data_IF_504948587469
#
_entry.id   IF_504948587469
#
_cell.length_a   1.000
_cell.length_b   1.000
_cell.length_c   1.000
_cell.angle_alpha   90.00
_cell.angle_beta   90.00
_cell.angle_gamma   90.00
#
_symmetry.space_group_name_H-M   'P 1'
#
loop_
_entity.id
_entity.type
_entity.pdbx_description
1 polymer ?
#
# COMPACT_ATOMS: atom_id res chain seq x y z
N UNK A 1 -11.73 -23.37 27.51
CA UNK A 1 -11.70 -21.50 26.95
C UNK A 1 -11.36 -21.76 25.84
N UNK A 2 -12.08 -21.75 24.95
CA UNK A 2 -11.75 -21.97 23.24
C UNK A 2 -10.59 -20.77 22.48
N UNK A 3 -9.40 -20.82 22.67
CA UNK A 3 -8.61 -20.50 21.58
C UNK A 3 -9.35 -19.82 20.43
N UNK A 4 -9.43 -18.58 20.10
CA UNK A 4 -10.19 -18.29 18.86
C UNK A 4 -8.83 -17.53 18.60
N UNK A 5 -8.80 -18.46 17.07
CA UNK A 5 -7.72 -18.12 16.61
C UNK A 5 -7.89 -17.74 15.07
N UNK A 6 -8.01 -16.44 14.88
CA UNK A 6 -8.49 -15.60 13.58
C UNK A 6 -7.58 -15.68 12.32
N UNK A 7 -7.63 -15.71 11.35
CA UNK A 7 -7.06 -16.05 9.92
C UNK A 7 -7.90 -14.68 8.87
N UNK A 8 -6.35 -14.06 8.89
CA UNK A 8 -6.89 -12.94 8.04
C UNK A 8 -6.54 -12.59 6.88
N UNK A 9 -6.81 -12.47 5.66
CA UNK A 9 -5.93 -12.06 4.21
C UNK A 9 -6.10 -10.76 4.08
N UNK A 10 -4.54 -10.70 3.79
CA UNK A 10 -4.09 -9.00 3.44
C UNK A 10 -3.67 -8.90 1.82
N UNK A 11 -4.31 -7.83 1.87
CA UNK A 11 -4.03 -7.31 0.21
C UNK A 11 -2.67 -6.44 -0.20
N UNK A 12 -2.33 -6.74 -1.54
CA UNK A 12 -1.36 -5.75 -1.83
C UNK A 12 -2.29 -4.54 -2.91
N UNK A 13 -1.10 -3.83 -3.45
CA UNK A 13 -1.55 -2.81 -4.25
C UNK A 13 -1.33 -2.30 -5.80
N UNK A 14 -1.38 -2.25 -7.21
CA UNK A 14 -1.20 -1.55 -8.26
C UNK A 14 -1.33 -0.24 -7.92
N UNK A 15 0.36 0.45 -8.69
CA UNK A 15 -0.26 2.16 -9.03
C UNK A 15 -0.45 1.57 -10.93
N UNK A 16 -1.66 2.04 -10.97
CA UNK A 16 -2.41 1.68 -12.29
C UNK A 16 -2.00 3.29 -12.89
N UNK A 17 -1.52 3.99 -12.52
CA UNK A 17 -1.02 5.71 -12.67
C UNK A 17 -0.56 5.99 -11.74
N UNK A 18 0.62 6.77 -12.17
CA UNK A 18 1.39 7.54 -10.71
C UNK A 18 1.80 8.46 -11.28
N UNK A 19 1.72 10.01 -11.11
CA UNK A 19 2.36 11.30 -11.42
C UNK A 19 2.62 11.55 -10.13
N UNK A 20 3.49 12.52 -10.27
CA UNK A 20 4.21 13.14 -9.58
C UNK A 20 3.89 14.40 -9.52
N UNK A 21 3.43 15.58 -9.04
CA UNK A 21 2.41 16.64 -9.56
C UNK A 21 3.22 18.04 -8.99
N UNK A 22 3.85 17.61 -7.73
CA UNK A 22 4.95 19.18 -6.95
C UNK A 22 5.77 18.04 -5.51
N UNK A 23 6.14 19.13 -5.22
CA UNK A 23 6.95 18.92 -3.72
C UNK A 23 6.40 20.20 -2.68
N UNK A 24 5.66 19.29 -1.65
CA UNK A 24 5.29 19.28 -0.84
C UNK A 24 6.33 20.07 0.55
N UNK A 25 5.65 21.74 1.18
CA UNK A 25 6.39 22.06 1.97
C UNK A 25 6.90 21.03 3.60
N UNK A 26 6.31 20.14 3.55
CA UNK A 26 7.05 19.02 4.60
C UNK A 26 7.48 17.65 4.08
N UNK A 27 8.20 18.42 2.53
CA UNK A 27 9.46 17.46 2.49
C UNK A 27 8.67 16.41 1.36
N UNK A 28 7.03 15.98 1.61
CA UNK A 28 6.67 14.59 1.02
C UNK A 28 6.50 15.64 -0.58
N UNK A 29 6.25 14.40 -1.56
CA UNK A 29 5.93 14.55 -3.08
C UNK A 29 4.05 14.91 -3.14
N UNK A 30 3.25 15.92 -4.00
CA UNK A 30 1.84 15.66 -4.04
C UNK A 30 1.80 14.64 -5.66
N UNK A 31 0.65 13.49 -5.26
CA UNK A 31 0.34 12.36 -5.80
C UNK A 31 -0.90 12.54 -6.75
N UNK A 32 -0.72 11.88 -8.06
CA UNK A 32 -2.08 11.90 -8.73
C UNK A 32 -2.19 10.08 -9.02
N UNK A 33 -2.80 9.26 -8.91
CA UNK A 33 -3.10 8.22 -9.09
C UNK A 33 -3.75 7.23 -8.99
N UNK A 34 -4.16 5.98 -9.51
CA UNK A 34 -4.70 5.64 -9.62
C UNK A 34 -4.61 4.20 -9.33
N UNK A 35 -5.73 4.04 -8.06
CA UNK A 35 -5.01 1.90 -7.22
C UNK A 35 -6.36 1.48 -7.92
N UNK A 36 -5.34 -0.22 -7.81
CA UNK A 36 -6.26 -1.22 -7.70
C UNK A 36 -5.71 -2.26 -6.48
N UNK A 37 -6.21 -2.61 -6.03
CA UNK A 37 -6.22 -4.07 -5.16
C UNK A 37 -6.12 -5.34 -5.44
N UNK A 38 -4.79 -5.98 -5.27
CA UNK A 38 -5.07 -6.99 -5.09
C UNK A 38 -5.19 -7.81 -4.12
N UNK A 39 -6.46 -8.63 -3.72
CA UNK A 39 -6.71 -8.91 -2.77
C UNK A 39 -6.08 -10.44 -2.44
N UNK A 40 -6.13 -10.70 -1.33
CA UNK A 40 -5.37 -12.05 -0.62
C UNK A 40 -4.22 -12.55 -0.75
N UNK A 41 -3.78 -12.01 -0.80
CA UNK A 41 -1.90 -11.62 -1.24
C UNK A 41 -1.31 -12.63 -0.41
N UNK A 42 -1.38 -12.02 1.25
CA UNK A 42 -0.65 -12.52 2.33
C UNK A 42 -1.87 -12.96 3.48
N UNK A 43 -1.50 -13.55 4.63
CA UNK A 43 -2.72 -14.09 5.17
C UNK A 43 -1.30 -13.85 6.98
N UNK A 44 -2.35 -13.30 7.86
CA UNK A 44 -1.81 -13.39 9.08
C UNK A 44 -2.72 -13.98 10.05
N UNK A 45 -2.15 -15.25 11.13
CA UNK A 45 -2.87 -15.80 11.84
C UNK A 45 -2.41 -14.53 12.99
N UNK A 46 -3.57 -14.59 14.18
CA UNK A 46 -4.19 -13.81 15.31
C UNK A 46 -4.06 -14.66 16.41
N UNK A 47 -3.46 -14.48 17.00
CA UNK A 47 -4.01 -15.01 18.80
C UNK A 47 -3.58 -14.63 20.10
N UNK A 48 -4.81 -14.43 20.97
CA UNK A 48 -4.37 -13.75 22.29
C UNK A 48 -3.20 -14.79 22.72
N UNK A 49 -2.38 -14.26 23.63
CA UNK A 49 -1.60 -14.94 24.35
C UNK A 49 -1.91 -14.80 25.84
N UNK A 50 -3.01 -15.13 26.71
CA UNK A 50 -3.36 -14.94 27.82
C UNK A 50 -2.13 -15.77 28.80
N UNK A 51 -1.26 -16.61 28.61
CA UNK A 51 -0.58 -16.83 29.89
C UNK A 51 0.59 -16.99 29.64
N UNK A 52 1.99 -16.15 29.21
CA UNK A 52 3.04 -16.69 28.76
C UNK A 52 3.52 -15.42 28.70
N UNK A 53 3.69 -14.58 28.14
CA UNK A 53 4.18 -13.41 27.27
C UNK A 53 3.79 -12.14 27.65
N UNK A 54 4.44 -11.18 28.37
CA UNK A 54 3.90 -9.92 28.71
C UNK A 54 4.30 -8.97 27.27
N UNK A 55 4.85 -9.68 25.92
CA UNK A 55 4.93 -8.75 25.09
C UNK A 55 3.82 -9.62 23.80
N UNK A 56 3.72 -8.79 22.37
CA UNK A 56 2.83 -9.67 21.27
C UNK A 56 5.00 -10.68 20.75
N UNK A 57 4.03 -11.47 19.78
CA UNK A 57 4.98 -12.09 19.16
C UNK A 57 4.78 -12.17 18.29
N UNK A 58 5.76 -11.82 17.12
CA UNK A 58 5.34 -11.87 15.51
C UNK A 58 5.97 -12.51 14.99
N UNK A 59 5.78 -13.82 14.35
CA UNK A 59 6.38 -14.97 13.48
C UNK A 59 6.47 -14.36 12.13
N UNK A 60 7.49 -14.47 11.14
CA UNK A 60 6.93 -14.71 9.72
C UNK A 60 7.90 -15.26 9.01
N UNK A 61 7.26 -16.03 8.16
CA UNK A 61 7.29 -16.92 7.25
C UNK A 61 7.02 -16.49 6.03
N UNK A 62 8.19 -17.23 4.53
CA UNK A 62 8.46 -16.64 3.44
C UNK A 62 9.55 -15.78 3.47
N UNK A 63 9.11 -14.49 2.66
CA UNK A 63 9.77 -13.53 2.51
C UNK A 63 10.64 -12.82 3.83
N UNK A 64 11.73 -12.41 3.67
CA UNK A 64 12.63 -11.75 5.17
C UNK A 64 12.06 -10.16 5.10
N UNK A 65 11.57 -10.01 6.45
CA UNK A 65 11.61 -8.53 6.73
C UNK A 65 12.68 -8.03 7.33
N UNK A 66 13.99 -7.02 6.80
CA UNK A 66 14.32 -6.36 7.54
C UNK A 66 14.08 -5.51 8.13
N UNK A 67 14.41 -4.91 9.84
CA UNK A 67 14.19 -4.26 10.43
C UNK A 67 12.81 -4.49 11.42
N UNK A 68 12.28 -3.68 11.74
CA UNK A 68 10.84 -3.39 11.98
C UNK A 68 9.83 -3.69 11.43
N UNK A 69 8.57 -4.25 12.04
CA UNK A 69 7.33 -4.69 11.17
C UNK A 69 6.61 -3.98 11.76
N UNK A 70 5.72 -3.13 10.61
CA UNK A 70 4.45 -2.45 10.38
C UNK A 70 4.13 -2.60 11.64
N UNK A 71 3.71 -4.43 11.55
CA UNK A 71 2.44 -4.58 12.52
C UNK A 71 2.60 -4.34 14.35
N UNK A 72 4.25 -4.36 14.59
CA UNK A 72 4.52 -3.69 15.68
C UNK A 72 4.15 -1.94 15.90
N UNK A 73 4.23 -1.57 14.61
CA UNK A 73 4.05 0.19 15.20
C UNK A 73 2.33 0.25 15.06
N UNK A 74 1.82 -0.63 14.16
CA UNK A 74 0.34 -0.48 14.78
C UNK A 74 0.05 -1.03 15.79
N UNK A 75 0.59 -1.97 16.81
CA UNK A 75 -0.15 -2.71 18.11
C UNK A 75 0.72 -1.47 19.33
N UNK A 76 1.33 -0.97 19.04
CA UNK A 76 2.01 0.11 19.38
C UNK A 76 1.06 1.63 19.44
N UNK A 77 0.45 1.84 18.75
CA UNK A 77 -0.23 2.78 18.39
C UNK A 77 -1.82 2.53 18.92
N UNK A 78 -2.34 1.31 18.59
CA UNK A 78 -3.63 0.74 19.23
C UNK A 78 -3.46 0.89 20.82
N UNK A 79 -2.06 0.58 21.12
CA UNK A 79 -2.22 0.75 22.61
C UNK A 79 -2.35 1.72 23.43
N UNK A 80 -1.99 2.68 22.90
CA UNK A 80 -2.10 4.39 23.36
C UNK A 80 -3.88 4.79 23.55
N UNK A 81 -4.69 4.08 22.48
CA UNK A 81 -5.45 4.32 22.13
C UNK A 81 -6.95 3.60 23.27
N UNK A 82 -6.14 2.42 23.62
CA UNK A 82 -7.30 1.27 23.71
C UNK A 82 -6.33 -0.05 24.56
N UNK A 83 -7.39 -0.94 25.32
CA UNK A 83 -6.71 -1.95 25.76
C UNK A 83 -6.76 -3.44 25.19
N UNK A 84 -5.00 -3.64 24.60
CA UNK A 84 -5.02 -4.81 23.91
C UNK A 84 -4.19 -5.79 24.38
N UNK A 85 -4.58 -7.11 24.90
CA UNK A 85 -3.74 -8.06 24.90
C UNK A 85 -2.68 -8.70 24.55
N UNK A 86 -1.26 -9.17 25.17
CA UNK A 86 -0.19 -9.74 23.96
C UNK A 86 -1.24 -10.33 23.31
N UNK A 87 -0.64 -10.40 21.61
CA UNK A 87 -1.02 -10.92 20.75
C UNK A 87 0.17 -12.04 20.11
N UNK A 88 -0.16 -12.86 19.90
CA UNK A 88 0.95 -13.81 18.70
C UNK A 88 0.24 -13.57 17.69
N UNK A 89 1.03 -13.02 16.63
CA UNK A 89 0.54 -12.76 15.05
C UNK A 89 1.38 -13.91 14.57
N UNK A 90 1.49 -14.47 13.09
CA UNK A 90 1.82 -15.32 12.08
C UNK A 90 1.68 -14.78 11.34
N UNK A 91 2.80 -13.98 10.23
CA UNK A 91 2.30 -13.51 9.10
C UNK A 91 3.50 -14.49 8.08
N UNK A 92 2.33 -15.24 7.12
CA UNK A 92 2.47 -15.55 5.79
C UNK A 92 3.20 -14.26 4.85
N UNK A 93 4.38 -14.14 4.66
CA UNK A 93 5.15 -12.79 3.72
C UNK A 93 5.15 -13.79 2.61
N UNK A 94 4.62 -13.18 1.21
CA UNK A 94 4.63 -13.80 -0.10
C UNK A 94 5.48 -12.54 -1.10
N UNK A 95 5.17 -11.49 -0.56
CA UNK A 95 5.68 -10.24 -1.25
C UNK A 95 7.06 -9.33 -0.70
N UNK A 96 7.84 -9.55 -1.74
CA UNK A 96 9.22 -8.77 -1.22
C UNK A 96 8.91 -7.70 -0.75
N UNK A 97 9.08 -7.19 0.56
CA UNK A 97 9.50 -5.75 1.28
C UNK A 97 10.41 -4.59 0.05
N UNK A 98 9.93 -3.75 -0.22
CA UNK A 98 10.09 -2.27 -0.83
C UNK A 98 9.48 -2.99 -2.11
N UNK A 99 9.01 -3.81 -3.03
CA UNK A 99 8.60 -3.77 -3.83
C UNK A 99 7.64 -3.07 -4.72
N UNK A 100 7.50 -2.35 -3.78
CA UNK A 100 6.38 -1.19 -4.49
C UNK A 100 4.78 -1.63 -3.87
N UNK A 101 4.55 -2.74 -4.29
CA UNK A 101 3.38 -3.21 -4.08
C UNK A 101 2.31 -2.97 -2.89
N UNK A 102 2.89 -2.35 -1.53
CA UNK A 102 2.12 -1.88 -0.63
C UNK A 102 1.52 -2.81 0.49
N UNK A 103 2.10 -4.58 0.21
CA UNK A 103 2.04 -5.57 0.91
C UNK A 103 2.28 -5.20 2.01
N UNK A 104 3.01 -4.64 2.88
CA UNK A 104 3.15 -4.16 4.22
C UNK A 104 1.94 -3.32 4.88
N UNK A 105 1.68 -2.40 3.88
CA UNK A 105 0.48 -1.16 4.05
C UNK A 105 -0.65 -2.37 4.00
N UNK A 106 -0.77 -3.30 3.26
CA UNK A 106 -2.25 -4.55 3.53
C UNK A 106 -2.05 -4.96 4.67
N UNK A 107 -0.57 -5.73 5.27
CA UNK A 107 -0.71 -6.24 6.47
C UNK A 107 -1.50 -4.99 8.37
N UNK A 108 -1.04 -4.01 7.61
CA UNK A 108 -1.51 -3.31 8.85
C UNK A 108 -2.82 -2.78 8.23
N UNK A 109 -3.30 -2.85 7.57
CA UNK A 109 -4.87 -2.22 7.63
C UNK A 109 -5.72 -3.60 7.49
N UNK A 110 -5.25 -4.84 7.62
CA UNK A 110 -5.39 -6.53 7.96
C UNK A 110 -5.67 -6.50 10.10
N UNK A 111 -4.77 -5.98 10.17
CA UNK A 111 -4.61 -5.81 11.37
C UNK A 111 -5.63 -5.03 12.52
N UNK A 112 -5.48 -3.63 12.01
CA UNK A 112 -6.33 -2.36 12.27
C UNK A 112 -7.95 -2.94 12.19
N UNK A 113 -7.86 -3.38 10.95
CA UNK A 113 -9.35 -4.17 10.95
C UNK A 113 -10.26 -5.10 11.51
N UNK A 114 -9.40 -5.79 11.89
CA UNK A 114 -9.40 -6.64 12.99
C UNK A 114 -9.53 -6.05 14.49
N UNK A 115 -8.36 -5.17 14.82
CA UNK A 115 -8.61 -4.19 16.20
C UNK A 115 -10.14 -3.71 16.09
N UNK A 116 -10.79 -2.99 15.16
CA UNK A 116 -11.65 -2.03 15.15
C UNK A 116 -13.13 -3.10 14.61
N UNK A 117 -13.05 -4.27 15.00
CA UNK A 117 -14.43 -4.84 14.45
C UNK A 117 -15.07 -4.92 15.80
N UNK A 118 -14.51 -4.52 17.15
CA UNK A 118 -15.86 -4.69 18.42
C UNK A 118 -15.36 -3.08 19.11
N UNK A 119 -15.14 -2.14 17.84
CA UNK A 119 -15.18 -0.45 18.69
C UNK A 119 -16.63 0.43 17.67
N UNK A 120 -16.98 0.89 18.37
CA UNK A 120 -17.44 2.28 17.82
C UNK A 120 -16.76 3.27 16.78
N UNK A 121 -17.50 3.69 16.06
CA UNK A 121 -17.04 4.49 14.81
C UNK A 121 -15.76 5.45 15.60
N UNK A 122 -16.53 6.39 16.58
CA UNK A 122 -15.55 7.35 16.76
C UNK A 122 -14.19 6.99 17.85
N UNK A 123 -14.11 5.91 17.78
CA UNK A 123 -13.21 4.73 18.97
C UNK A 123 -12.34 3.80 17.60
N UNK A 124 -12.59 3.98 16.31
CA UNK A 124 -11.76 3.45 15.24
C UNK A 124 -10.42 3.58 14.96
N UNK A 125 -9.23 2.88 15.15
CA UNK A 125 -7.79 3.55 14.27
C UNK A 125 -7.79 3.89 13.35
N UNK A 126 -7.27 5.03 12.79
CA UNK A 126 -7.07 5.34 11.10
C UNK A 126 -5.65 4.63 11.08
N UNK A 127 -5.55 4.83 9.58
CA UNK A 127 -4.14 3.96 8.81
C UNK A 127 -3.22 5.02 9.08
N UNK A 128 -2.92 6.27 9.42
CA UNK A 128 -2.56 6.86 8.36
C UNK A 128 -1.57 7.18 9.16
N UNK A 129 -1.55 7.67 10.95
CA UNK A 129 -0.09 7.29 11.95
C UNK A 129 0.79 5.61 11.18
N UNK A 130 0.36 4.74 10.51
CA UNK A 130 0.82 3.24 10.30
C UNK A 130 1.53 3.39 9.07
N UNK A 131 1.08 4.27 7.98
CA UNK A 131 1.52 4.12 6.45
C UNK A 131 0.74 5.25 5.55
N UNK A 132 1.43 5.79 4.41
CA UNK A 132 0.69 6.45 3.57
C UNK A 132 -0.16 5.71 2.84
N UNK A 133 -0.25 4.20 2.19
CA UNK A 133 -1.12 3.39 1.52
C UNK A 133 -1.98 2.87 2.55
N UNK A 134 -1.62 2.71 4.08
CA UNK A 134 -2.75 1.81 5.07
C UNK A 134 -4.31 2.33 4.74
N UNK A 135 -4.78 4.10 4.73
CA UNK A 135 -5.83 4.22 4.33
C UNK A 135 -6.52 3.81 2.92
N UNK A 136 -5.92 3.29 2.16
CA UNK A 136 -6.22 2.95 0.89
C UNK A 136 -6.91 1.50 1.17
N UNK A 137 -6.27 0.54 1.75
CA UNK A 137 -6.95 -0.64 2.07
C UNK A 137 -7.64 -0.54 3.48
N UNK A 138 -8.16 0.16 4.00
CA UNK A 138 -9.26 0.33 5.23
C UNK A 138 -10.58 1.38 4.74
N UNK A 139 -10.32 1.93 3.38
CA UNK A 139 -11.28 2.48 2.82
C UNK A 139 -11.69 2.39 1.53
N UNK A 140 -10.99 1.99 0.71
CA UNK A 140 -11.20 2.20 -0.83
C UNK A 140 -12.02 1.03 -1.47
N UNK A 141 -12.30 -0.10 -0.90
CA UNK A 141 -12.14 -1.43 -1.69
C UNK A 141 -11.62 -1.70 -2.66
N UNK A 142 -11.61 -2.14 -3.95
CA UNK A 142 -10.75 -2.43 -5.21
C UNK A 142 -10.13 -1.40 -5.40
N UNK A 143 -10.90 -0.22 -5.85
CA UNK A 143 -10.55 0.61 -6.80
C UNK A 143 -10.60 2.17 -6.14
N UNK A 144 -9.47 2.96 -5.92
CA UNK A 144 -9.91 4.40 -5.92
C UNK A 144 -8.79 5.36 -6.58
N UNK A 145 -8.95 6.78 -6.45
CA UNK A 145 -8.22 7.37 -6.74
C UNK A 145 -7.64 8.20 -5.43
N UNK A 146 -6.01 8.32 -5.49
CA UNK A 146 -5.21 8.79 -4.36
C UNK A 146 -4.26 9.80 -4.78
N UNK A 147 -4.59 10.67 -4.27
CA UNK A 147 -3.73 12.36 -3.74
C UNK A 147 -3.28 12.18 -2.69
N UNK A 148 -2.32 13.16 -2.46
CA UNK A 148 -1.68 13.57 -1.40
C UNK A 148 -0.32 13.26 -1.09
N UNK A 149 0.07 12.09 -0.70
CA UNK A 149 1.31 11.58 -0.14
C UNK A 149 1.09 10.03 -0.22
N UNK A 150 -0.82 9.76 -0.71
CA UNK A 150 -1.01 8.35 -0.70
C UNK A 150 -2.53 8.73 0.68
N UNK A 151 -2.07 9.91 1.29
CA UNK A 151 -3.62 9.53 2.28
C UNK A 151 -5.20 9.76 1.91
N UNK A 152 -5.13 10.58 0.54
CA UNK A 152 -6.50 10.92 -0.07
C UNK A 152 -6.63 10.26 -0.61
N UNK A 153 -7.91 9.17 -0.16
CA UNK A 153 -7.94 8.01 -0.85
C UNK A 153 -9.64 8.26 -1.05
N UNK A 154 -10.21 8.47 -2.41
CA UNK A 154 -11.35 8.66 -2.99
C UNK A 154 -11.96 6.96 -3.34
N UNK A 155 -12.56 6.30 -2.80
CA UNK A 155 -13.42 5.15 -3.17
C UNK A 155 -14.01 5.05 -4.65
N UNK A 156 -13.95 4.25 -5.54
CA UNK A 156 -14.39 4.24 -6.72
C UNK A 156 -15.58 3.00 -6.60
N UNK A 157 -17.07 3.40 -6.48
CA UNK A 157 -18.37 2.55 -6.55
C UNK A 157 -18.45 2.31 -7.41
N UNK A 158 -18.35 2.63 -8.77
CA UNK A 158 -18.92 2.33 -9.98
C UNK A 158 -18.32 1.08 -10.69
N UNK A 159 -19.09 -0.15 -11.25
CA UNK A 159 -19.01 -1.08 -11.90
C UNK A 159 -17.79 -0.99 -12.23
N UNK A 160 -16.63 -1.60 -11.86
CA UNK A 160 -15.18 -1.85 -12.60
C UNK A 160 -14.86 -2.83 -12.86
N UNK A 161 -13.58 -3.04 -13.78
CA UNK A 161 -13.89 -3.91 -15.07
C UNK A 161 -12.72 -4.95 -13.98
N UNK A 162 -13.10 -6.16 -14.24
CA UNK A 162 -12.37 -7.08 -13.63
C UNK A 162 -11.12 -7.68 -14.96
N UNK A 163 -9.78 -7.85 -14.46
CA UNK A 163 -8.89 -8.12 -15.18
C UNK A 163 -8.14 -9.36 -14.44
N UNK A 164 -7.21 -9.88 -15.29
CA UNK A 164 -6.02 -10.96 -15.24
C UNK A 164 -4.99 -10.05 -14.57
N UNK A 165 -4.13 -9.90 -13.21
CA UNK A 165 -2.78 -9.13 -13.53
C UNK A 165 -1.45 -10.73 -13.47
N UNK A 166 -0.26 -10.55 -14.06
CA UNK A 166 0.15 -11.04 -13.89
C UNK A 166 1.65 -9.88 -12.84
N UNK A 167 2.18 -10.32 -12.04
CA UNK A 167 2.74 -9.58 -11.03
C UNK A 167 4.32 -10.07 -10.83
N UNK A 168 4.98 -9.36 -11.95
CA UNK A 168 6.61 -9.85 -11.80
C UNK A 168 7.40 -9.17 -10.90
N UNK A 169 8.37 -9.58 -10.02
CA UNK A 169 9.16 -9.06 -9.22
C UNK A 169 10.60 -9.33 -9.34
N UNK A 170 11.36 -8.24 -10.20
CA UNK A 170 13.09 -8.75 -10.52
C UNK A 170 13.33 -9.12 -9.06
N UNK A 171 14.04 -9.42 -8.80
CA UNK A 171 15.30 -9.36 -7.71
C UNK A 171 16.30 -8.14 -7.40
N UNK A 172 16.75 -7.56 -8.36
CA UNK A 172 16.67 -6.35 -9.01
C UNK A 172 15.93 -5.15 -7.99
N UNK A 173 15.66 -3.81 -7.57
CA UNK A 173 14.62 -2.82 -7.26
C UNK A 173 14.77 -1.31 -6.61
N UNK A 174 13.67 -0.76 -6.80
CA UNK A 174 14.85 0.63 -6.03
C UNK A 174 13.82 1.03 -4.92
N UNK A 175 13.91 1.72 -4.20
CA UNK A 175 13.49 1.95 -2.77
C UNK A 175 12.71 3.02 -3.37
N UNK A 176 11.25 3.38 -2.72
CA UNK A 176 10.15 4.37 -3.18
C UNK A 176 10.73 5.85 -2.70
N UNK A 177 12.05 5.73 -1.29
CA UNK A 177 12.61 7.26 -1.34
C UNK A 177 13.62 7.59 -2.09
N UNK A 178 14.37 6.63 -3.06
CA UNK A 178 14.91 6.64 -3.91
C UNK A 178 14.53 7.38 -5.24
N UNK A 179 13.60 6.30 -5.83
CA UNK A 179 12.53 7.12 -6.89
C UNK A 179 12.63 8.65 -6.68
N UNK A 180 11.81 9.15 -5.50
CA UNK A 180 11.37 10.38 -5.21
C UNK A 180 12.37 11.28 -5.20
N UNK A 181 13.88 10.34 -4.80
CA UNK A 181 14.71 11.92 -4.42
C UNK A 181 15.43 11.36 -6.00
N UNK A 182 15.22 10.74 -6.71
CA UNK A 182 15.77 10.60 -8.39
C UNK A 182 15.00 11.95 -9.14
N UNK A 183 13.42 11.69 -8.68
CA UNK A 183 12.53 12.73 -9.47
C UNK A 183 13.18 14.05 -8.97
N UNK A 184 13.02 14.11 -7.55
CA UNK A 184 13.11 16.06 -7.17
C UNK A 184 15.06 16.43 -7.97
N UNK A 185 15.56 15.52 -7.89
CA UNK A 185 16.92 15.91 -8.28
C UNK A 185 16.79 16.21 -9.87
N UNK A 186 15.87 15.35 -10.81
CA UNK A 186 15.19 15.51 -11.97
C UNK A 186 14.83 16.73 -12.51
N UNK A 187 13.78 17.07 -11.16
CA UNK A 187 12.53 18.19 -11.87
C UNK A 187 13.15 19.46 -10.95
N UNK A 188 13.25 19.23 -9.84
CA UNK A 188 13.44 20.08 -8.80
C UNK A 188 11.85 20.66 -8.56
N UNK A 189 11.66 21.76 -8.65
CA UNK A 189 10.11 22.54 -8.03
C UNK A 189 9.44 22.13 -9.24
N UNK A 190 9.47 21.98 -10.83
CA UNK A 190 9.14 21.88 -12.09
C UNK A 190 8.64 20.71 -12.32
N UNK A 191 8.21 20.02 -11.65
CA UNK A 191 7.04 18.92 -12.48
C UNK A 191 6.63 19.01 -13.30
N UNK A 192 6.78 17.78 -14.79
CA UNK A 192 6.47 17.83 -15.87
C UNK A 192 4.54 18.03 -16.01
N UNK A 193 4.23 17.81 -15.43
CA UNK A 193 2.84 17.62 -15.36
C UNK A 193 1.89 18.21 -13.67
N UNK A 194 0.84 19.26 -13.95
CA UNK A 194 -0.02 19.84 -12.62
C UNK A 194 -0.63 19.00 -12.43
N UNK A 195 -1.98 19.45 -11.41
CA UNK A 195 -2.40 18.67 -10.56
C UNK A 195 -4.13 17.96 -11.96
N UNK A 196 -4.24 19.08 -12.66
CA UNK A 196 -5.22 19.30 -13.48
C UNK A 196 -5.16 18.22 -14.67
N UNK A 197 -3.95 18.01 -15.40
CA UNK A 197 -3.37 17.31 -16.15
C UNK A 197 -3.65 16.30 -15.65
N UNK A 198 -2.82 15.73 -14.66
CA UNK A 198 -2.48 14.31 -13.93
C UNK A 198 -3.80 13.98 -13.49
N UNK A 199 -5.29 14.52 -13.54
CA UNK A 199 -6.47 14.35 -12.99
C UNK A 199 -7.14 13.61 -14.34
N UNK A 200 -7.00 14.85 -15.48
CA UNK A 200 -7.49 14.08 -16.81
C UNK A 200 -6.61 12.85 -17.65
N UNK A 201 -5.73 12.80 -17.21
CA UNK A 201 -4.64 11.59 -17.64
C UNK A 201 -5.24 10.21 -16.55
N UNK A 202 -5.79 10.61 -15.78
CA UNK A 202 -5.91 9.46 -14.75
C UNK A 202 -7.92 8.89 -14.70
N UNK A 203 -8.24 10.01 -15.28
CA UNK A 203 -9.84 9.76 -15.99
C UNK A 203 -9.86 9.02 -17.13
N UNK A 204 -8.62 9.66 -18.15
CA UNK A 204 -8.69 8.85 -19.26
C UNK A 204 -7.96 7.32 -19.19
N UNK A 205 -7.62 6.96 -18.50
CA UNK A 205 -6.96 5.61 -18.12
C UNK A 205 -8.03 4.61 -17.52
N UNK A 206 -8.78 5.01 -16.68
CA UNK A 206 -9.68 4.49 -16.10
C UNK A 206 -10.84 4.02 -17.20
N UNK A 207 -11.41 5.21 -18.10
CA UNK A 207 -12.41 5.02 -19.13
C UNK A 207 -11.82 4.19 -20.18
N UNK A 208 -10.64 4.08 -20.41
CA UNK A 208 -10.28 2.72 -20.97
C UNK A 208 -9.67 1.64 -20.78
N UNK A 209 -9.85 1.30 -19.62
CA UNK A 209 -9.85 0.59 -18.48
C UNK A 209 -11.34 -0.37 -18.70
N UNK A 210 -11.95 0.66 -18.30
CA UNK A 210 -13.61 0.25 -18.10
C UNK A 210 -14.11 -0.13 -19.81
N UNK A 211 -13.40 0.48 -20.71
CA UNK A 211 -13.80 0.20 -22.32
C UNK A 211 -12.76 -1.54 -22.61
N UNK A 212 -12.69 -1.71 -21.99
CA UNK A 212 -11.43 -2.63 -22.09
C UNK A 212 -10.41 -2.63 -23.02
N UNK A 213 -9.94 -1.31 -23.77
CA UNK A 213 -9.40 -0.72 -24.56
C UNK A 213 -8.18 -1.51 -24.30
N UNK A 214 -7.02 -1.55 -24.93
CA UNK A 214 -5.68 -1.66 -25.07
C UNK A 214 -5.26 -0.37 -24.27
N UNK A 215 -4.17 0.30 -23.33
CA UNK A 215 -3.47 1.32 -23.19
C UNK A 215 -2.43 1.39 -23.16
N UNK A 216 -1.55 -0.22 -23.53
CA UNK A 216 -0.28 -0.44 -23.59
C UNK A 216 0.21 0.03 -21.95
N UNK A 217 1.70 1.03 -22.45
CA UNK A 217 2.19 0.88 -21.28
C UNK A 217 1.73 2.29 -20.37
N UNK A 218 1.36 1.80 -19.12
CA UNK A 218 0.41 2.87 -18.31
C UNK A 218 1.50 4.06 -17.49
N UNK A 219 0.52 5.21 -17.26
CA UNK A 219 1.70 6.12 -17.33
C UNK A 219 2.42 6.12 -15.37
N UNK A 220 3.69 5.78 -15.79
CA UNK A 220 4.49 6.02 -14.35
C UNK A 220 5.53 6.60 -14.30
N UNK A 221 5.67 8.10 -13.64
CA UNK A 221 7.02 8.79 -12.99
C UNK A 221 8.41 8.19 -12.89
N UNK A 222 7.97 7.15 -11.65
CA UNK A 222 9.41 6.58 -11.48
C UNK A 222 9.25 5.60 -12.76
N UNK A 223 9.01 4.72 -13.82
CA UNK A 223 9.47 4.37 -14.79
C UNK A 223 10.55 5.41 -15.27
N UNK A 224 10.59 6.49 -15.42
CA UNK A 224 11.54 7.29 -16.20
C UNK A 224 12.73 7.36 -15.47
N UNK A 225 12.83 7.30 -13.90
CA UNK A 225 13.83 6.98 -12.85
C UNK A 225 14.23 6.01 -13.24
N UNK A 226 13.93 4.82 -12.82
CA UNK A 226 13.95 3.52 -12.76
C UNK A 226 14.44 2.79 -13.60
N UNK A 227 14.97 3.20 -15.29
CA UNK A 227 14.97 3.04 -16.59
C UNK A 227 16.48 3.23 -16.20
N UNK A 228 16.96 4.47 -15.74
CA UNK A 228 18.23 4.97 -16.13
C UNK A 228 18.97 4.44 -14.80
N UNK A 229 18.50 3.85 -13.23
CA UNK A 229 19.47 3.23 -12.98
C UNK A 229 18.99 1.49 -13.37
N UNK A 230 17.59 1.16 -13.77
CA UNK A 230 18.08 -0.26 -14.09
C UNK A 230 17.70 -0.73 -15.66
N UNK A 231 18.53 -0.03 -16.71
CA UNK A 231 18.18 -0.28 -17.96
C UNK A 231 17.55 -2.03 -17.68
N UNK A 232 17.86 -2.62 -17.49
CA UNK A 232 17.14 -4.08 -17.79
C UNK A 232 16.03 -4.03 -17.83
N UNK A 233 15.05 -3.26 -17.22
CA UNK A 233 13.53 -3.19 -17.56
C UNK A 233 12.88 -3.19 -18.70
N UNK A 234 13.54 -2.55 -19.47
CA UNK A 234 13.40 -2.59 -21.02
C UNK A 234 13.36 -3.91 -21.43
N UNK A 235 13.99 -4.73 -21.08
CA UNK A 235 14.10 -6.21 -21.63
C UNK A 235 12.22 -6.82 -21.04
N UNK A 236 11.53 -6.50 -20.09
CA UNK A 236 10.11 -6.37 -19.60
C UNK A 236 9.03 -6.29 -20.86
N UNK A 237 9.40 -5.39 -21.53
CA UNK A 237 8.50 -4.51 -22.19
C UNK A 237 8.91 -4.83 -23.43
#
# INVERSE_FOLDING_TARGET
MLLLIHCLQSAAKLNLTLRVTGKRGDGYHELRSLFYELPSIESLTIEPDYGHNVKDTIFVTGETIRGRNILEDVLATARKKMDVFPLRIRLHKVVPPGSGLGAGSGNAAALISWLNTARDENEKLGGEEAGSDVPFFLKAGKWAFVGGRGERVEPLVEPMPRFFSVVVVPSWGMSTARAFSLLSAKYGSSFPMDEEDAEKERLLVLEKLKDNLTYGLLPNDFFTVLLKEHPEYEDLF
#
